data_IF_648738988641
#
_entry.id   IF_648738988641
#
_cell.length_a   1.000
_cell.length_b   1.000
_cell.length_c   1.000
_cell.angle_alpha   90.00
_cell.angle_beta   90.00
_cell.angle_gamma   90.00
#
_symmetry.space_group_name_H-M   'P 1'
#
loop_
_entity.id
_entity.type
_entity.pdbx_description
1 polymer ?
#
# COMPACT_ATOMS: atom_id res chain seq x y z
N UNK A 1 6.61 8.67 -3.39
CA UNK A 1 6.02 7.96 -4.31
C UNK A 1 5.00 8.46 -5.65
N UNK A 2 5.12 7.68 -6.54
CA UNK A 2 4.28 7.94 -7.66
C UNK A 2 2.63 7.67 -7.60
N UNK A 3 3.06 7.06 -6.23
CA UNK A 3 0.64 6.61 -6.35
C UNK A 3 -0.16 8.24 -5.42
N UNK A 4 1.34 8.82 -4.36
CA UNK A 4 0.65 9.93 -3.53
C UNK A 4 0.52 11.05 -4.75
N UNK A 5 0.70 10.84 -6.12
CA UNK A 5 0.09 11.97 -7.14
C UNK A 5 -1.42 11.43 -7.25
N UNK A 6 -1.88 10.48 -7.13
CA UNK A 6 -3.14 10.52 -7.52
C UNK A 6 -4.14 11.46 -6.80
N UNK A 7 -5.27 11.87 -7.15
CA UNK A 7 -5.91 12.83 -6.57
C UNK A 7 -6.96 11.55 -5.67
N UNK A 8 -6.70 12.09 -4.50
CA UNK A 8 -7.69 11.43 -3.43
C UNK A 8 -6.78 10.64 -2.59
N UNK A 9 -5.87 10.58 -2.62
CA UNK A 9 -4.72 9.41 -1.81
C UNK A 9 -4.15 10.50 -0.99
N UNK A 10 -3.92 10.28 0.21
CA UNK A 10 -3.44 11.83 1.35
C UNK A 10 -2.20 10.59 1.57
N UNK A 11 -2.19 9.40 2.30
CA UNK A 11 -0.92 8.96 2.17
C UNK A 11 -0.70 7.16 1.79
N UNK A 12 0.64 7.15 1.19
CA UNK A 12 0.58 5.73 0.40
C UNK A 12 1.99 5.18 1.32
N UNK A 13 1.90 3.61 1.17
CA UNK A 13 3.36 2.61 1.83
C UNK A 13 3.08 1.75 1.32
N UNK A 14 4.68 1.53 0.49
CA UNK A 14 4.30 -0.33 0.07
C UNK A 14 5.54 -1.10 1.02
N UNK A 15 5.09 -2.59 1.21
CA UNK A 15 5.74 -3.45 1.82
C UNK A 15 6.15 -4.29 0.63
N UNK A 16 7.25 -4.92 0.61
CA UNK A 16 7.69 -6.05 -0.02
C UNK A 16 7.93 -7.40 0.54
N UNK A 17 7.18 -8.51 -0.24
CA UNK A 17 6.92 -10.13 0.67
C UNK A 17 7.96 -10.46 -0.01
N UNK A 18 9.16 -10.97 0.59
CA UNK A 18 10.50 -11.60 -0.36
C UNK A 18 10.01 -13.16 -0.75
N UNK A 19 9.23 -13.81 0.76
CA UNK A 19 9.35 -14.47 0.35
C UNK A 19 7.99 -15.62 -1.00
N UNK A 20 7.17 -14.37 -1.31
CA UNK A 20 6.31 -14.71 -2.25
C UNK A 20 6.73 -13.59 -2.93
N UNK A 21 7.23 -12.64 -3.29
CA UNK A 21 8.19 -11.57 -4.41
C UNK A 21 6.95 -11.43 -4.81
N UNK A 22 6.03 -10.43 -3.80
CA UNK A 22 5.19 -9.43 -3.81
C UNK A 22 5.14 -8.02 -3.08
N UNK A 23 4.52 -7.19 -4.30
CA UNK A 23 4.31 -5.63 -3.56
C UNK A 23 2.79 -5.48 -3.40
N UNK A 24 2.49 -4.90 -2.05
CA UNK A 24 1.74 -4.79 -1.44
C UNK A 24 1.49 -3.24 -0.99
N UNK A 25 0.78 -2.59 -1.61
CA UNK A 25 0.67 -1.03 -1.74
C UNK A 25 -0.44 -0.73 -0.47
N UNK A 26 -0.37 -0.36 0.36
CA UNK A 26 -1.28 0.05 1.60
C UNK A 26 -1.17 2.20 1.42
N UNK A 27 -2.85 2.51 1.49
CA UNK A 27 -2.61 3.76 0.92
C UNK A 27 -4.22 4.16 1.93
N UNK A 28 -4.37 5.27 2.13
CA UNK A 28 -5.55 6.30 2.63
C UNK A 28 -6.20 7.13 2.30
N UNK A 29 -7.63 7.58 2.02
CA UNK A 29 -7.96 8.72 0.75
C UNK A 29 -8.88 8.05 0.62
N UNK A 30 -9.57 9.14 -0.31
CA UNK A 30 -11.25 9.09 -0.72
C UNK A 30 -11.23 8.08 -2.34
N UNK A 31 -10.14 7.90 -2.54
CA UNK A 31 -9.77 7.07 -4.25
C UNK A 31 -9.93 6.18 -3.54
N UNK A 32 -10.43 4.86 -4.76
CA UNK A 32 -11.11 3.89 -4.74
C UNK A 32 -9.61 3.21 -5.07
N UNK A 33 -9.75 1.30 -4.76
CA UNK A 33 -9.00 0.66 -4.78
C UNK A 33 -8.74 0.47 -6.27
N UNK A 34 -9.63 0.26 -7.61
CA UNK A 34 -9.61 0.33 -8.42
C UNK A 34 -8.57 1.10 -9.43
N UNK A 35 -9.35 2.87 -9.00
CA UNK A 35 -8.14 3.80 -9.55
C UNK A 35 -7.16 4.26 -8.98
N UNK A 36 -6.59 2.96 -7.58
CA UNK A 36 -5.15 3.23 -7.48
C UNK A 36 -4.50 1.77 -8.74
N UNK A 37 -5.67 0.98 -8.67
CA UNK A 37 -4.49 -0.26 -9.32
C UNK A 37 -4.83 0.36 -11.03
N UNK A 38 -5.59 1.18 -11.60
CA UNK A 38 -5.28 1.74 -13.25
C UNK A 38 -4.57 2.54 -13.47
N UNK A 39 -4.45 3.65 -12.14
CA UNK A 39 -3.18 4.60 -12.53
C UNK A 39 -1.46 3.70 -12.29
N UNK A 40 -1.54 2.90 -11.34
CA UNK A 40 -0.37 1.81 -11.15
C UNK A 40 -0.43 1.29 -12.81
N UNK A 41 -1.02 0.50 -13.07
CA UNK A 41 -0.97 0.08 -14.43
C UNK A 41 -0.39 0.83 -15.85
N UNK A 42 -1.12 2.06 -15.62
CA UNK A 42 -0.81 2.91 -17.10
C UNK A 42 0.55 3.78 -16.65
N UNK A 43 1.15 4.42 -15.22
CA UNK A 43 2.27 4.98 -14.39
C UNK A 43 3.60 4.44 -14.95
N UNK A 44 3.26 2.90 -13.60
CA UNK A 44 4.46 2.30 -13.41
C UNK A 44 5.04 1.03 -14.29
N UNK A 45 6.12 1.25 -13.96
CA UNK A 45 6.71 0.11 -15.00
C UNK A 45 6.36 -1.41 -14.30
N UNK A 46 6.21 -2.49 -15.16
CA UNK A 46 5.58 -3.33 -14.72
C UNK A 46 5.96 -4.10 -13.20
N UNK A 47 7.31 -4.34 -13.36
CA UNK A 47 8.22 -4.45 -11.97
C UNK A 47 7.45 -4.04 -10.53
N UNK A 48 7.06 -2.61 -10.72
CA UNK A 48 6.63 -1.89 -9.68
C UNK A 48 5.08 -1.75 -9.16
N UNK A 49 4.51 -2.63 -10.30
CA UNK A 49 2.80 -2.63 -10.13
C UNK A 49 2.57 -3.51 -8.92
N UNK A 50 2.01 -3.07 -8.15
CA UNK A 50 1.16 -3.85 -6.65
C UNK A 50 0.53 -4.99 -7.39
N UNK A 51 0.98 -6.22 -6.31
CA UNK A 51 0.08 -7.44 -6.78
C UNK A 51 -0.87 -7.25 -5.62
N UNK A 52 -1.04 -6.17 -4.41
CA UNK A 52 -2.38 -5.98 -3.53
C UNK A 52 -2.20 -5.08 -3.01
N UNK A 53 -3.67 -4.19 -3.42
CA UNK A 53 -3.81 -3.17 -2.78
C UNK A 53 -4.51 -2.92 -1.54
N UNK A 54 -4.72 -1.94 -0.46
CA UNK A 54 -5.14 -2.40 0.49
C UNK A 54 -6.04 -0.60 1.03
N UNK A 55 -6.74 -0.36 0.74
CA UNK A 55 -7.33 0.86 1.36
C UNK A 55 -7.07 0.97 2.96
N UNK A 56 -6.98 2.04 3.89
CA UNK A 56 -7.04 1.83 5.07
C UNK A 56 -7.67 3.17 5.67
N UNK A 57 -8.40 3.34 6.86
CA UNK A 57 -9.15 4.30 7.33
C UNK A 57 -7.91 5.28 7.69
N UNK A 58 -6.91 5.24 8.26
CA UNK A 58 -5.98 5.92 8.93
C UNK A 58 -4.64 4.76 8.35
N UNK A 59 -3.29 6.20 8.46
CA UNK A 59 -1.74 5.25 8.17
C UNK A 59 -1.59 4.93 9.55
N UNK A 60 -1.01 4.00 10.13
CA UNK A 60 -0.26 3.63 11.56
C UNK A 60 0.95 4.26 10.84
N UNK A 61 0.79 5.33 12.57
CA UNK A 61 2.05 6.48 12.34
C UNK A 61 2.80 6.06 13.92
N UNK A 62 4.53 5.94 13.96
CA UNK A 62 5.02 6.10 14.69
C UNK A 62 5.08 7.22 15.24
N UNK A 63 5.62 7.23 16.95
CA UNK A 63 5.65 8.62 17.63
C UNK A 63 6.31 9.83 16.97
N UNK A 64 7.08 9.17 16.20
CA UNK A 64 7.40 10.48 15.44
C UNK A 64 6.79 10.74 14.73
N UNK A 65 5.82 10.46 14.19
CA UNK A 65 5.05 10.85 13.13
C UNK A 65 4.68 10.52 11.58
N UNK A 66 5.97 9.04 11.80
CA UNK A 66 6.01 8.53 10.49
C UNK A 66 5.64 7.70 10.67
N UNK A 67 5.06 6.99 9.38
CA UNK A 67 4.55 5.40 8.47
C UNK A 67 5.17 4.53 9.46
N UNK A 68 4.15 3.83 10.13
CA UNK A 68 4.88 2.58 10.86
C UNK A 68 4.83 1.16 9.97
N UNK A 69 6.03 0.98 9.21
CA UNK A 69 6.12 -0.15 8.28
C UNK A 69 6.19 -1.59 9.07
N UNK A 70 6.52 -1.38 9.80
CA UNK A 70 6.55 -2.59 11.00
C UNK A 70 5.00 -3.34 11.07
N UNK A 71 4.44 -2.47 12.01
CA UNK A 71 3.16 -2.53 12.00
C UNK A 71 2.41 -2.98 10.67
N UNK A 72 2.27 -2.16 9.60
CA UNK A 72 1.96 -2.31 8.46
C UNK A 72 2.45 -3.63 7.53
N UNK A 73 3.49 -4.82 8.12
CA UNK A 73 4.21 -5.86 7.82
C UNK A 73 3.49 -6.72 8.90
N UNK A 74 3.16 -6.13 9.77
CA UNK A 74 2.56 -7.35 11.05
C UNK A 74 1.09 -7.18 10.42
N UNK A 75 0.34 -6.81 10.14
CA UNK A 75 -1.49 -6.56 9.13
C UNK A 75 -0.93 -7.12 8.47
N UNK A 76 -0.35 -7.43 7.38
CA UNK A 76 -0.24 -8.16 6.17
C UNK A 76 0.13 -9.60 6.48
N UNK A 77 0.83 -10.37 7.64
CA UNK A 77 1.52 -11.55 8.15
C UNK A 77 -0.21 -11.88 8.70
N UNK A 78 -0.91 -10.87 9.93
CA UNK A 78 -1.75 -11.82 10.35
C UNK A 78 -3.13 -11.73 9.36
N UNK A 79 -3.43 -11.06 8.35
CA UNK A 79 -4.15 -11.20 7.33
C UNK A 79 -3.94 -12.32 6.63
N UNK A 80 -2.65 -12.82 5.97
CA UNK A 80 -1.70 -14.37 5.62
C UNK A 80 -2.69 -15.66 6.49
N UNK A 81 -2.56 -14.85 7.80
CA UNK A 81 -2.57 -16.30 9.00
C UNK A 81 -4.31 -16.86 8.97
N UNK A 82 -5.05 -15.46 8.79
CA UNK A 82 -6.67 -15.80 8.96
C UNK A 82 -6.84 -16.50 7.29
N UNK A 83 -6.38 -16.62 6.32
CA UNK A 83 -6.96 -17.29 5.59
C UNK A 83 -6.10 -18.91 5.42
#
# INVERSE_FOLDING_TARGET
MVVNKIEGVVNSCCIFDDDKKKIILYYTGECSKAEVVSYGKEKLPRYMIPNLVVKLDAMPLTANGKINRLLLKDMYINRKKDN
#
